data_IF_152128933963
#
_entry.id   IF_152128933963
#
_cell.length_a   1.000
_cell.length_b   1.000
_cell.length_c   1.000
_cell.angle_alpha   90.00
_cell.angle_beta   90.00
_cell.angle_gamma   90.00
#
_symmetry.space_group_name_H-M   'P 1'
#
loop_
_entity.id
_entity.type
_entity.pdbx_description
1 polymer ?
#
# COMPACT_ATOMS: atom_id res chain seq x y z
N UNK A 1 -14.27 -13.47 0.67
CA UNK A 1 -13.76 -13.11 1.73
C UNK A 1 -13.18 -14.49 2.59
N UNK A 2 -11.84 -14.52 3.50
CA UNK A 2 -11.48 -15.50 4.79
C UNK A 2 -11.98 -14.98 5.52
N UNK A 3 -12.81 -15.71 6.18
CA UNK A 3 -13.38 -15.43 7.70
C UNK A 3 -12.39 -16.11 8.98
N UNK A 4 -12.76 -14.97 9.45
CA UNK A 4 -11.28 -15.47 11.01
C UNK A 4 -12.11 -15.37 11.77
N UNK A 5 -11.39 -16.35 12.72
CA UNK A 5 -12.34 -16.91 13.85
C UNK A 5 -12.53 -15.57 14.57
N UNK A 6 -13.53 -15.93 15.47
CA UNK A 6 -14.25 -14.59 16.33
C UNK A 6 -13.17 -14.43 17.18
N UNK A 7 -12.65 -13.24 17.48
CA UNK A 7 -11.69 -12.28 18.38
C UNK A 7 -10.37 -12.15 17.61
N UNK A 8 -10.11 -12.44 16.10
CA UNK A 8 -9.23 -12.99 15.50
C UNK A 8 -9.26 -10.81 14.19
N UNK A 9 -8.74 -10.28 14.59
CA UNK A 9 -8.81 -9.35 13.40
C UNK A 9 -7.94 -9.36 12.37
N UNK A 10 -8.58 -9.10 11.26
CA UNK A 10 -8.38 -9.62 9.82
C UNK A 10 -6.74 -9.35 10.09
N UNK A 11 -5.38 -9.81 9.35
CA UNK A 11 -4.46 -9.32 8.97
C UNK A 11 -4.19 -7.61 8.09
N UNK A 12 -5.27 -7.48 7.86
CA UNK A 12 -6.04 -6.16 7.01
C UNK A 12 -6.92 -5.60 7.43
N UNK A 13 -6.74 -4.01 7.30
CA UNK A 13 -7.67 -2.84 7.70
C UNK A 13 -7.86 -2.35 6.52
N UNK A 14 -8.86 -1.92 6.16
CA UNK A 14 -8.94 -0.87 5.19
C UNK A 14 -9.15 0.23 5.75
N UNK A 15 -8.35 1.01 5.18
CA UNK A 15 -8.25 2.55 5.24
C UNK A 15 -8.31 3.46 4.49
N UNK A 16 -8.87 4.94 4.53
CA UNK A 16 -9.00 5.98 3.51
C UNK A 16 -7.83 7.10 4.03
N UNK A 17 -7.29 7.03 2.99
CA UNK A 17 -6.25 7.74 2.35
C UNK A 17 -6.19 9.05 1.43
N UNK A 18 -6.12 10.06 1.95
CA UNK A 18 -6.48 11.37 0.61
C UNK A 18 -4.71 11.69 0.02
N UNK A 19 -4.81 11.58 -1.21
CA UNK A 19 -3.32 11.57 -1.68
C UNK A 19 -3.97 13.03 -2.75
N UNK A 20 -2.99 13.72 -3.25
CA UNK A 20 -2.88 15.10 -4.06
C UNK A 20 -3.38 13.92 -5.69
N UNK A 21 -3.77 15.20 -6.51
CA UNK A 21 -4.66 14.13 -7.38
C UNK A 21 -3.07 13.97 -8.48
N UNK A 22 -2.23 14.71 -8.40
CA UNK A 22 -0.93 14.70 -9.37
C UNK A 22 -0.10 13.08 -9.05
N UNK A 23 -0.13 13.10 -7.90
CA UNK A 23 0.96 11.80 -7.06
C UNK A 23 -0.19 10.67 -7.34
N UNK A 24 -1.41 10.99 -7.11
CA UNK A 24 -2.55 9.58 -7.90
C UNK A 24 -1.70 9.21 -9.36
N UNK A 25 -2.39 10.36 -10.27
CA UNK A 25 -1.58 9.91 -11.49
C UNK A 25 -0.26 9.42 -12.11
N UNK A 26 0.87 9.74 -11.45
CA UNK A 26 2.32 9.62 -11.33
C UNK A 26 1.98 8.11 -10.79
N UNK A 27 1.62 7.79 -9.83
CA UNK A 27 1.54 6.28 -9.01
C UNK A 27 1.08 5.20 -10.18
N UNK A 28 -0.52 5.43 -10.84
CA UNK A 28 -0.94 4.96 -12.21
C UNK A 28 -0.25 4.41 -12.60
N UNK A 29 0.67 5.54 -13.20
CA UNK A 29 1.41 5.52 -14.69
C UNK A 29 2.96 4.62 -14.10
N UNK A 30 3.25 4.88 -12.81
CA UNK A 30 4.47 3.93 -12.63
C UNK A 30 4.42 2.39 -12.45
N UNK A 31 2.38 2.53 -12.19
CA UNK A 31 2.20 1.10 -11.71
C UNK A 31 1.73 0.17 -13.07
N UNK A 32 1.82 0.71 -13.90
CA UNK A 32 1.16 0.57 -15.36
C UNK A 32 2.89 -0.30 -16.10
N UNK A 33 3.89 0.79 -15.53
CA UNK A 33 5.02 0.52 -16.15
C UNK A 33 5.37 -0.86 -15.74
N UNK A 34 5.20 -1.41 -14.53
CA UNK A 34 6.02 -2.30 -13.80
C UNK A 34 5.09 -2.90 -13.85
N UNK A 35 3.83 -3.31 -14.65
CA UNK A 35 2.39 -4.26 -14.71
C UNK A 35 2.22 -4.69 -13.48
N UNK A 36 1.85 -3.71 -12.72
CA UNK A 36 0.59 -3.92 -11.46
C UNK A 36 -0.38 -3.32 -11.14
N UNK A 37 -1.62 -3.07 -9.55
CA UNK A 37 -1.93 -2.61 -9.80
C UNK A 37 -1.01 -1.07 -8.92
N UNK A 38 -2.19 -0.16 -8.99
CA UNK A 38 -1.09 0.88 -8.59
C UNK A 38 -1.62 1.13 -6.95
N UNK A 39 -2.72 0.27 -6.22
CA UNK A 39 -2.66 0.17 -4.93
C UNK A 39 -1.46 -1.35 -4.34
N UNK A 40 -1.58 -1.79 -5.41
CA UNK A 40 -0.27 -2.93 -5.05
C UNK A 40 1.08 -2.32 -5.08
N UNK A 41 1.15 -1.28 -6.03
CA UNK A 41 2.97 -0.29 -5.89
C UNK A 41 2.51 0.60 -4.76
N UNK A 42 1.61 0.94 -4.15
CA UNK A 42 1.34 1.79 -3.29
C UNK A 42 1.62 1.18 -2.18
N UNK A 43 1.67 -0.10 -1.68
CA UNK A 43 1.89 -1.01 -0.53
C UNK A 43 3.26 -1.28 -0.76
N UNK A 44 4.19 -1.99 -1.90
CA UNK A 44 5.18 -1.99 -2.10
C UNK A 44 6.29 -0.39 -1.46
N UNK A 45 5.93 0.56 -1.88
CA UNK A 45 6.79 1.91 -1.73
C UNK A 45 6.41 2.28 -0.13
N UNK A 46 5.38 1.92 0.58
CA UNK A 46 5.14 2.03 1.88
C UNK A 46 5.76 1.22 2.59
N UNK A 47 5.57 -0.15 2.36
CA UNK A 47 6.74 -1.15 2.90
C UNK A 47 8.08 -0.99 3.10
N UNK A 48 8.59 -0.56 1.85
CA UNK A 48 10.45 -0.21 1.56
C UNK A 48 10.23 0.89 2.35
N UNK A 49 9.86 2.12 2.36
CA UNK A 49 10.11 3.26 3.14
C UNK A 49 10.20 3.04 4.62
N UNK A 50 9.18 2.25 5.16
CA UNK A 50 8.82 1.90 6.43
C UNK A 50 10.29 1.13 6.83
N UNK A 51 10.61 0.09 5.96
CA UNK A 51 12.15 -0.51 6.30
C UNK A 51 12.96 0.92 6.55
N UNK A 52 13.20 1.01 5.33
CA UNK A 52 14.34 2.09 5.12
C UNK A 52 14.99 3.28 6.37
N UNK A 53 13.32 3.57 6.94
CA UNK A 53 13.43 4.52 8.20
C UNK A 53 13.75 3.52 9.64
N UNK A 54 13.44 2.43 9.48
CA UNK A 54 13.42 1.07 10.61
C UNK A 54 15.19 0.93 10.51
N UNK A 55 15.75 0.98 9.22
CA UNK A 55 17.12 0.62 9.17
C UNK A 55 18.20 1.66 9.34
N UNK A 56 17.43 3.40 9.62
CA UNK A 56 18.56 4.16 9.88
C UNK A 56 18.69 4.65 11.52
N UNK A 57 17.72 4.21 12.07
CA UNK A 57 17.79 4.05 13.14
C UNK A 57 18.45 3.03 14.00
#
# INVERSE_FOLDING_TARGET
EIEFAPGVEAPVKSISLRLPREMLNELKVLANKKDIPYQSLIKVYLAEKIKEERMAD
#
